data_IF_695595457407
#
_entry.id   IF_695595457407
#
_cell.length_a   1.000
_cell.length_b   1.000
_cell.length_c   1.000
_cell.angle_alpha   90.00
_cell.angle_beta   90.00
_cell.angle_gamma   90.00
#
_symmetry.space_group_name_H-M   'P 1'
#
loop_
_entity.id
_entity.type
_entity.pdbx_description
1 polymer ?
#
# COMPACT_ATOMS: atom_id res chain seq x y z
N UNK A 1 28.42 -37.38 -17.71
CA UNK A 1 26.97 -37.87 -18.33
C UNK A 1 26.63 -36.34 -18.35
N UNK A 2 25.90 -35.96 -19.77
CA UNK A 2 25.69 -35.03 -20.23
C UNK A 2 23.91 -34.81 -19.50
N UNK A 3 23.77 -34.06 -18.79
CA UNK A 3 22.35 -33.45 -18.10
C UNK A 3 21.83 -33.15 -19.33
N UNK A 4 21.37 -33.32 -19.80
CA UNK A 4 20.27 -33.16 -21.56
C UNK A 4 18.60 -32.42 -20.58
N UNK A 5 18.61 -32.59 -19.72
CA UNK A 5 17.32 -32.32 -19.04
C UNK A 5 17.55 -31.63 -17.44
N UNK A 6 17.22 -30.46 -17.09
CA UNK A 6 17.03 -29.57 -16.47
C UNK A 6 15.32 -29.65 -15.42
N UNK A 7 15.44 -29.69 -14.72
CA UNK A 7 14.03 -29.55 -13.84
C UNK A 7 14.44 -28.56 -12.56
N UNK A 8 13.33 -27.02 -12.38
CA UNK A 8 13.54 -26.10 -11.95
C UNK A 8 12.14 -26.12 -11.22
N UNK A 9 11.90 -26.23 -9.51
CA UNK A 9 10.88 -26.43 -9.31
C UNK A 9 10.82 -24.56 -8.34
N UNK A 10 9.10 -24.35 -7.83
CA UNK A 10 9.15 -23.07 -6.93
C UNK A 10 10.14 -23.21 -5.26
N UNK A 11 10.82 -22.53 -5.35
CA UNK A 11 11.67 -22.18 -4.09
C UNK A 11 10.64 -22.57 -2.87
N UNK A 12 9.19 -21.74 -2.87
CA UNK A 12 7.61 -22.78 -2.22
C UNK A 12 7.31 -23.89 -2.24
N UNK A 13 7.72 -24.57 -3.01
CA UNK A 13 6.96 -25.43 -3.00
C UNK A 13 6.79 -26.67 -1.73
N UNK A 14 7.47 -26.03 -0.67
CA UNK A 14 7.48 -27.31 0.61
C UNK A 14 5.67 -27.26 1.28
N UNK A 15 5.31 -28.27 2.13
CA UNK A 15 4.10 -27.34 2.79
C UNK A 15 4.55 -26.89 3.82
N UNK A 16 3.41 -26.14 3.90
CA UNK A 16 3.36 -24.99 5.76
C UNK A 16 3.83 -25.95 6.43
N UNK A 17 4.36 -26.05 7.65
CA UNK A 17 4.17 -26.95 8.76
C UNK A 17 2.89 -25.96 10.12
N UNK A 18 1.30 -26.60 10.08
CA UNK A 18 0.50 -25.72 10.28
C UNK A 18 0.98 -26.32 11.81
N UNK A 19 1.55 -27.40 12.33
CA UNK A 19 1.57 -27.35 14.17
C UNK A 19 2.55 -26.59 14.60
N UNK A 20 3.73 -25.76 13.60
CA UNK A 20 4.59 -24.38 14.45
C UNK A 20 3.71 -23.64 15.11
N UNK A 21 3.83 -22.62 16.22
CA UNK A 21 2.80 -21.54 16.29
C UNK A 21 4.06 -20.66 15.52
N UNK A 22 3.36 -19.46 14.75
CA UNK A 22 4.35 -18.85 13.88
C UNK A 22 4.84 -17.50 15.04
N UNK A 23 6.33 -18.32 14.90
CA UNK A 23 7.18 -17.14 15.06
C UNK A 23 7.36 -15.93 14.39
N UNK A 24 7.45 -14.78 14.65
CA UNK A 24 7.42 -14.03 13.42
C UNK A 24 9.05 -13.44 12.88
N UNK A 25 9.14 -14.36 12.20
CA UNK A 25 10.21 -14.58 11.58
C UNK A 25 10.05 -14.24 9.82
N UNK A 26 10.92 -13.12 9.69
CA UNK A 26 10.73 -12.67 8.47
C UNK A 26 10.89 -13.25 7.09
N UNK A 27 10.82 -14.71 7.02
CA UNK A 27 11.02 -15.75 5.84
C UNK A 27 9.88 -16.21 4.79
N UNK A 28 9.77 -16.15 3.81
CA UNK A 28 9.17 -16.58 2.96
C UNK A 28 8.16 -17.65 3.24
N UNK A 29 6.83 -17.38 3.27
CA UNK A 29 5.97 -18.48 3.54
C UNK A 29 5.88 -19.66 2.47
N UNK A 30 6.33 -21.00 2.62
CA UNK A 30 5.88 -21.91 2.10
C UNK A 30 4.30 -21.83 1.92
N UNK A 31 4.21 -22.38 0.27
CA UNK A 31 3.13 -22.14 -0.47
C UNK A 31 2.31 -23.35 -0.93
N UNK A 32 3.22 -24.51 -0.60
CA UNK A 32 2.60 -25.51 -1.01
C UNK A 32 2.64 -25.46 -2.81
N UNK A 33 3.64 -25.06 -3.78
CA UNK A 33 3.55 -24.38 -4.51
C UNK A 33 4.17 -25.83 -5.93
N UNK A 34 3.17 -25.80 -6.54
CA UNK A 34 3.58 -26.73 -7.40
C UNK A 34 4.24 -26.54 -8.80
N UNK A 35 4.40 -25.19 -8.85
CA UNK A 35 4.89 -25.05 -10.66
C UNK A 35 6.50 -25.66 -10.70
N UNK A 36 6.24 -26.22 -11.72
CA UNK A 36 7.84 -26.94 -12.16
C UNK A 36 8.46 -26.08 -13.84
N UNK A 37 9.57 -26.00 -13.68
CA UNK A 37 9.81 -25.78 -15.21
C UNK A 37 10.63 -26.77 -15.64
N UNK A 38 10.66 -27.09 -17.55
CA UNK A 38 11.58 -28.07 -17.81
C UNK A 38 12.43 -27.49 -18.94
N UNK A 39 13.58 -27.90 -18.58
CA UNK A 39 14.21 -27.54 -19.92
C UNK A 39 15.12 -28.89 -20.63
N UNK A 40 14.42 -29.19 -21.68
CA UNK A 40 15.29 -30.10 -22.35
C UNK A 40 16.35 -29.85 -23.63
N UNK A 41 17.63 -30.27 -23.65
CA UNK A 41 18.35 -29.56 -24.94
C UNK A 41 18.30 -30.48 -25.92
N UNK A 42 17.81 -30.41 -26.85
CA UNK A 42 18.36 -30.72 -28.18
C UNK A 42 19.74 -31.43 -28.49
N UNK A 43 19.55 -33.12 -28.74
CA UNK A 43 20.77 -33.94 -28.87
C UNK A 43 21.45 -33.33 -30.19
N UNK A 44 21.00 -32.54 -30.93
CA UNK A 44 21.88 -32.65 -32.03
C UNK A 44 21.79 -30.81 -32.41
N UNK A 45 21.32 -29.98 -31.50
CA UNK A 45 21.56 -28.62 -31.33
C UNK A 45 21.41 -27.71 -30.09
N UNK A 46 21.78 -26.57 -30.42
CA UNK A 46 22.54 -26.00 -28.79
C UNK A 46 21.19 -25.30 -28.50
N UNK A 47 20.08 -25.57 -29.18
CA UNK A 47 18.55 -25.17 -28.82
C UNK A 47 18.10 -25.65 -27.15
N UNK A 48 17.41 -25.01 -26.82
CA UNK A 48 16.55 -25.83 -25.82
C UNK A 48 15.01 -25.55 -25.54
N UNK A 49 14.42 -26.36 -25.30
CA UNK A 49 13.21 -25.99 -24.88
C UNK A 49 12.39 -26.15 -23.86
N UNK A 50 11.86 -24.83 -22.99
CA UNK A 50 11.46 -24.91 -21.97
C UNK A 50 9.83 -24.89 -21.88
N UNK A 51 9.44 -26.01 -20.88
CA UNK A 51 8.19 -26.25 -20.89
C UNK A 51 7.52 -26.06 -19.18
N UNK A 52 6.80 -25.07 -19.19
CA UNK A 52 5.89 -25.27 -17.68
C UNK A 52 5.10 -26.12 -17.14
N UNK A 53 5.18 -26.57 -16.35
CA UNK A 53 4.09 -27.11 -15.68
C UNK A 53 3.90 -27.00 -14.22
N UNK A 54 2.41 -26.94 -14.11
CA UNK A 54 1.28 -26.73 -13.05
C UNK A 54 1.78 -25.20 -12.90
N UNK A 55 1.68 -24.10 -14.26
CA UNK A 55 1.28 -22.79 -14.07
C UNK A 55 0.91 -22.84 -12.94
N UNK A 56 1.21 -22.32 -11.98
CA UNK A 56 0.64 -21.57 -11.05
C UNK A 56 0.05 -20.36 -11.63
N UNK A 57 -1.15 -20.05 -10.47
CA UNK A 57 -1.42 -18.27 -10.68
C UNK A 57 -0.70 -17.59 -10.28
N UNK A 58 -0.18 -17.41 -11.31
CA UNK A 58 1.22 -16.02 -11.23
C UNK A 58 0.53 -15.19 -10.24
N UNK A 59 -0.53 -14.58 -10.27
CA UNK A 59 -1.30 -13.85 -9.27
C UNK A 59 -1.10 -14.06 -8.08
N UNK A 60 -0.49 -14.89 -7.31
CA UNK A 60 -0.15 -15.71 -6.19
C UNK A 60 0.95 -15.15 -5.27
N UNK A 61 1.95 -14.53 -6.81
CA UNK A 61 3.54 -14.23 -6.14
C UNK A 61 3.57 -12.68 -6.00
N UNK A 62 3.51 -12.50 -5.19
CA UNK A 62 3.79 -11.00 -4.57
C UNK A 62 4.48 -9.35 -5.59
N UNK A 63 5.48 -10.44 -6.39
CA UNK A 63 5.68 -9.43 -7.22
C UNK A 63 4.65 -8.82 -8.19
N UNK A 64 3.84 -10.14 -8.27
CA UNK A 64 2.64 -9.50 -9.51
C UNK A 64 1.39 -9.22 -8.81
N UNK A 65 1.68 -8.54 -7.70
CA UNK A 65 1.05 -7.57 -6.44
C UNK A 65 1.27 -6.08 -6.50
N UNK A 66 2.31 -5.85 -7.24
CA UNK A 66 2.98 -4.49 -6.57
C UNK A 66 2.54 -3.57 -8.02
N UNK A 67 2.07 -2.27 -7.49
CA UNK A 67 1.97 -1.48 -8.53
C UNK A 67 3.02 -0.87 -8.81
N UNK A 68 2.54 -0.74 -10.62
CA UNK A 68 3.79 0.54 -11.71
C UNK A 68 3.62 1.45 -11.39
N UNK A 69 4.76 2.71 -11.41
CA UNK A 69 4.84 3.95 -11.37
C UNK A 69 3.71 4.59 -11.33
N UNK A 70 3.36 4.58 -13.00
CA UNK A 70 1.87 5.27 -13.47
C UNK A 70 0.73 4.69 -12.40
N UNK A 71 0.32 4.02 -11.74
CA UNK A 71 -0.56 3.11 -11.40
C UNK A 71 -0.43 4.02 -9.87
N UNK A 72 1.23 3.80 -8.85
CA UNK A 72 1.29 4.43 -7.70
C UNK A 72 1.00 5.71 -8.01
N UNK A 73 1.72 6.81 -8.98
CA UNK A 73 1.25 8.31 -8.77
C UNK A 73 -0.28 8.52 -8.74
N UNK A 74 -1.12 7.53 -9.72
CA UNK A 74 -2.57 7.71 -9.37
C UNK A 74 -2.88 7.33 -8.49
N UNK A 75 -2.83 6.66 -7.80
CA UNK A 75 -3.30 6.25 -6.41
C UNK A 75 -2.64 7.58 -5.38
N UNK A 76 -1.86 7.62 -6.05
CA UNK A 76 -1.20 9.50 -4.48
C UNK A 76 -1.96 10.29 -5.26
N UNK A 77 -2.58 11.21 -6.03
CA UNK A 77 -3.27 11.82 -6.72
C UNK A 77 -4.69 11.89 -5.94
N UNK A 78 -5.30 10.03 -6.35
CA UNK A 78 -6.23 10.16 -5.70
C UNK A 78 -6.65 10.31 -4.01
N UNK A 79 -5.38 9.89 -3.42
CA UNK A 79 -4.93 10.05 -2.02
C UNK A 79 -4.91 11.58 -1.78
N UNK A 80 -4.82 12.44 -2.03
CA UNK A 80 -4.97 13.91 -2.17
C UNK A 80 -6.22 14.76 -2.25
N UNK A 81 -6.88 13.83 -3.35
CA UNK A 81 -8.27 13.95 -3.34
C UNK A 81 -9.06 13.24 -2.60
N UNK A 82 -8.73 12.96 -1.25
CA UNK A 82 -9.61 12.37 -0.08
C UNK A 82 -9.97 11.27 -0.53
N UNK A 83 -10.02 10.47 -1.79
CA UNK A 83 -10.83 9.23 -2.10
C UNK A 83 -10.74 8.35 -1.16
N UNK A 84 -12.08 7.47 -0.46
CA UNK A 84 -11.32 6.16 0.17
C UNK A 84 -10.70 4.68 -0.40
N UNK A 85 -10.37 4.23 0.01
CA UNK A 85 -9.31 2.90 -0.51
C UNK A 85 -10.33 1.97 -1.39
N UNK A 86 -11.63 2.07 -0.95
CA UNK A 86 -12.67 1.17 -1.84
C UNK A 86 -12.91 1.88 -3.40
N UNK A 87 -12.65 3.17 -3.15
CA UNK A 87 -13.22 4.30 -4.29
C UNK A 87 -12.02 4.08 -5.43
N UNK A 88 -10.76 3.89 -4.26
CA UNK A 88 -9.26 4.06 -5.52
C UNK A 88 -9.53 3.01 -5.72
N UNK A 89 -9.69 1.51 -5.69
CA UNK A 89 -9.95 0.40 -5.89
C UNK A 89 -10.73 -0.17 -7.39
N UNK A 90 -12.10 0.64 -6.78
CA UNK A 90 -13.20 0.81 -8.21
C UNK A 90 -12.76 1.64 -9.26
N UNK A 91 -12.02 3.18 -8.82
CA UNK A 91 -11.43 3.85 -10.15
C UNK A 91 -10.30 2.80 -10.57
N UNK A 92 -9.65 1.99 -9.99
CA UNK A 92 -8.15 1.43 -10.64
C UNK A 92 -8.55 0.24 -11.28
N UNK A 93 -9.80 -0.21 -11.16
CA UNK A 93 -10.14 -1.40 -11.94
C UNK A 93 -11.02 -1.40 -12.76
N UNK A 94 -11.89 -0.34 -12.89
CA UNK A 94 -12.76 0.51 -13.96
C UNK A 94 -11.77 1.19 -15.16
N UNK A 95 -10.60 1.20 -15.07
CA UNK A 95 -9.57 2.09 -15.79
C UNK A 95 -8.61 1.07 -16.78
N UNK A 96 -8.36 -0.23 -16.12
CA UNK A 96 -7.24 -1.18 -16.56
C UNK A 96 -8.13 -2.18 -17.32
N UNK A 97 -6.66 -2.42 -18.86
CA UNK A 97 -7.47 -3.58 -19.75
C UNK A 97 -7.03 -4.50 -19.00
N UNK A 98 -6.32 -4.56 -17.90
CA UNK A 98 -5.43 -5.71 -17.14
C UNK A 98 -6.41 -6.78 -16.32
N UNK A 99 -5.67 -8.44 -16.66
CA UNK A 99 -6.83 -9.46 -16.17
C UNK A 99 -6.01 -9.20 -14.84
N UNK A 100 -5.21 -8.50 -14.06
CA UNK A 100 -4.55 -8.66 -12.85
C UNK A 100 -5.14 -7.91 -11.80
N UNK A 101 -5.37 -8.35 -10.59
CA UNK A 101 -6.74 -8.17 -9.76
C UNK A 101 -5.69 -7.02 -9.10
N UNK A 102 -6.84 -6.29 -8.40
CA UNK A 102 -6.67 -5.15 -7.95
C UNK A 102 -6.96 -5.58 -6.21
N UNK A 103 -6.16 -5.74 -5.45
CA UNK A 103 -6.37 -6.36 -4.15
C UNK A 103 -6.67 -5.18 -3.02
N UNK A 104 -7.71 -4.83 -2.66
CA UNK A 104 -8.02 -4.12 -1.47
C UNK A 104 -6.85 -3.91 -0.76
N UNK A 105 -6.17 -5.10 -0.03
CA UNK A 105 -5.51 -4.69 0.80
C UNK A 105 -4.18 -4.24 0.40
N UNK A 106 -3.56 -4.36 -0.48
CA UNK A 106 -1.96 -3.86 -1.36
C UNK A 106 -2.26 -2.01 -1.46
N UNK A 107 -4.10 -1.67 -1.78
CA UNK A 107 -4.19 -0.38 -1.75
C UNK A 107 -3.85 0.67 -0.37
N UNK A 108 -4.62 -0.29 0.54
CA UNK A 108 -4.21 0.74 1.96
C UNK A 108 -2.51 0.31 2.54
N UNK A 109 -2.03 -1.01 1.83
CA UNK A 109 -0.42 -0.94 2.35
C UNK A 109 0.24 0.31 1.21
N UNK A 110 -0.41 0.44 0.21
CA UNK A 110 0.67 1.61 -0.67
C UNK A 110 -0.01 3.10 -0.34
N UNK A 111 -1.57 3.46 -0.21
CA UNK A 111 -1.89 4.64 0.49
C UNK A 111 -1.29 4.90 1.59
N UNK A 112 -0.88 3.84 2.85
CA UNK A 112 0.10 3.99 4.36
C UNK A 112 1.19 4.65 3.75
N UNK A 113 1.89 3.49 2.63
CA UNK A 113 3.25 4.07 2.16
C UNK A 113 3.76 5.46 1.94
N UNK A 114 2.27 5.90 1.04
CA UNK A 114 2.56 7.66 0.31
C UNK A 114 2.53 8.37 1.55
N UNK A 115 1.56 7.81 2.58
CA UNK A 115 1.07 8.71 3.40
C UNK A 115 2.22 8.94 4.55
N UNK A 116 2.99 7.80 5.01
CA UNK A 116 4.74 7.57 5.42
C UNK A 116 5.39 9.09 4.95
N UNK A 117 5.25 8.27 3.06
CA UNK A 117 6.65 9.41 3.03
C UNK A 117 6.38 10.66 2.50
N UNK A 118 5.09 11.29 2.76
CA UNK A 118 4.39 12.38 2.86
C UNK A 118 4.69 13.48 4.03
N UNK A 119 4.63 12.34 5.24
CA UNK A 119 5.56 12.82 6.74
C UNK A 119 6.81 12.63 6.42
N UNK A 120 7.66 12.57 6.07
CA UNK A 120 9.21 12.45 5.62
C UNK A 120 9.47 12.26 7.31
N UNK A 121 9.05 11.01 7.65
CA UNK A 121 9.17 10.84 9.47
C UNK A 121 8.78 12.15 10.49
N UNK A 122 8.40 13.07 10.23
CA UNK A 122 7.58 13.93 10.70
C UNK A 122 6.21 12.92 11.71
N UNK A 123 5.55 13.02 12.59
CA UNK A 123 4.14 13.03 13.57
C UNK A 123 3.58 13.34 12.68
N UNK A 124 1.91 13.00 12.41
CA UNK A 124 1.36 13.45 12.18
C UNK A 124 0.51 14.91 12.21
N UNK A 125 0.97 15.17 14.03
CA UNK A 125 0.22 16.35 14.16
C UNK A 125 1.33 17.38 13.96
N UNK A 126 2.68 17.27 14.30
CA UNK A 126 3.88 17.94 13.80
C UNK A 126 3.57 18.78 12.07
N UNK A 127 3.06 17.79 11.28
CA UNK A 127 3.11 18.18 10.03
C UNK A 127 1.73 18.74 9.96
N UNK A 128 0.38 18.71 10.24
CA UNK A 128 -0.17 19.27 10.55
C UNK A 128 -0.12 20.79 10.86
N UNK A 129 0.49 20.83 12.68
CA UNK A 129 0.83 22.05 12.70
C UNK A 129 1.89 22.65 11.93
N UNK A 130 2.58 22.64 11.26
CA UNK A 130 3.51 23.42 10.36
C UNK A 130 2.37 23.63 9.29
N UNK A 131 1.43 22.96 8.75
CA UNK A 131 0.72 23.39 7.52
C UNK A 131 -0.28 24.35 8.44
N UNK A 132 -0.55 24.47 9.61
CA UNK A 132 -1.69 25.02 9.85
C UNK A 132 -0.82 26.78 9.78
N UNK A 133 0.45 26.75 10.16
CA UNK A 133 1.49 27.98 10.28
C UNK A 133 1.89 28.51 8.59
N UNK A 134 2.04 27.65 8.14
CA UNK A 134 2.11 27.77 6.34
C UNK A 134 0.65 28.60 5.47
N UNK A 135 -0.25 27.96 6.23
CA UNK A 135 -1.45 28.61 5.97
C UNK A 135 -2.29 30.33 6.67
N UNK A 136 -1.07 30.42 7.49
CA UNK A 136 -1.37 31.20 8.93
C UNK A 136 -3.08 31.46 9.08
N UNK A 137 -3.33 30.40 9.34
CA UNK A 137 -4.22 29.86 10.11
C UNK A 137 -4.11 30.08 11.77
N UNK A 138 -4.93 30.57 12.51
CA UNK A 138 -5.18 31.04 13.48
C UNK A 138 -5.24 29.24 14.11
N UNK A 139 -4.27 28.76 15.40
CA UNK A 139 -4.29 27.52 16.01
C UNK A 139 -3.90 28.22 17.93
N UNK A 140 -4.30 26.76 18.68
CA UNK A 140 -4.04 26.85 19.86
C UNK A 140 -4.07 25.20 19.85
N UNK A 141 -3.21 24.92 21.01
CA UNK A 141 -3.34 23.17 21.22
C UNK A 141 -3.50 23.65 23.25
N UNK A 142 -3.78 22.41 23.26
CA UNK A 142 -3.58 21.96 24.99
C UNK A 142 -2.83 20.83 24.84
N UNK A 143 -1.64 20.89 25.56
CA UNK A 143 -1.07 19.53 26.07
C UNK A 143 -0.47 18.94 27.88
N UNK A 144 -0.80 17.53 27.73
CA UNK A 144 -0.45 17.06 29.03
C UNK A 144 0.57 16.91 29.73
N UNK A 145 1.06 16.74 30.96
CA UNK A 145 2.43 16.36 31.52
C UNK A 145 3.37 15.81 30.37
N UNK A 146 2.92 15.09 29.80
CA UNK A 146 4.07 14.51 29.19
C UNK A 146 4.32 14.96 27.47
N UNK A 147 3.38 16.46 27.34
CA UNK A 147 3.56 16.84 26.65
C UNK A 147 2.99 16.88 24.90
N UNK A 148 2.04 15.67 25.23
CA UNK A 148 1.06 15.28 24.22
C UNK A 148 -0.13 16.27 23.97
N UNK A 149 -0.48 16.47 22.85
CA UNK A 149 -1.49 17.18 22.47
C UNK A 149 -3.10 16.60 23.03
N UNK A 150 -3.22 16.96 23.69
CA UNK A 150 -5.06 16.48 23.84
C UNK A 150 -5.91 17.46 23.52
N UNK A 151 -5.80 18.52 23.13
CA UNK A 151 -6.71 19.33 22.27
C UNK A 151 -6.24 19.96 21.04
N UNK A 152 -6.71 20.30 19.87
CA UNK A 152 -6.29 21.25 19.19
C UNK A 152 -7.08 22.11 18.18
N UNK A 153 -7.62 23.22 18.54
CA UNK A 153 -8.59 24.29 17.99
C UNK A 153 -7.45 24.93 16.38
N UNK A 154 -8.43 25.22 15.64
CA UNK A 154 -8.09 26.05 14.39
C UNK A 154 -8.80 26.50 13.83
N UNK A 155 -8.48 27.83 12.64
CA UNK A 155 -9.75 28.14 12.26
C UNK A 155 -8.99 29.52 11.03
N UNK A 156 -9.73 29.83 10.32
CA UNK A 156 -9.53 31.32 9.65
C UNK A 156 -9.45 32.05 10.33
N UNK A 157 -8.74 33.07 9.77
CA UNK A 157 -8.83 34.76 11.18
C UNK A 157 -10.51 35.20 10.25
N UNK A 158 -10.75 34.86 9.52
CA UNK A 158 -12.01 35.68 8.73
C UNK A 158 -13.27 35.00 9.83
N UNK A 159 -12.71 34.01 10.11
CA UNK A 159 -14.05 33.03 11.08
C UNK A 159 -14.09 33.74 12.15
N UNK A 160 -12.56 33.91 13.06
CA UNK A 160 -13.00 34.17 14.43
C UNK A 160 -13.88 35.65 14.50
N UNK A 161 -13.89 36.56 13.39
CA UNK A 161 -14.76 37.81 13.69
C UNK A 161 -16.58 37.62 13.08
N UNK A 162 -16.64 36.52 12.85
CA UNK A 162 -18.75 35.94 13.11
C UNK A 162 -19.23 35.75 14.21
N UNK A 163 -18.43 35.61 15.18
CA UNK A 163 -19.18 35.54 16.06
C UNK A 163 -19.25 36.79 16.83
N UNK A 164 -19.00 38.19 16.36
CA UNK A 164 -18.86 39.38 16.58
C UNK A 164 -19.87 39.68 16.17
N UNK A 165 -20.59 39.23 15.03
CA UNK A 165 -21.51 39.57 13.98
C UNK A 165 -22.87 38.89 13.83
N UNK A 166 -22.62 37.32 14.60
CA UNK A 166 -23.76 36.51 14.56
C UNK A 166 -23.56 35.58 15.80
N UNK A 167 -23.72 36.53 17.07
CA UNK A 167 -23.61 35.70 18.53
C UNK A 167 -24.24 34.43 18.77
N UNK A 168 -25.02 34.17 18.07
CA UNK A 168 -25.83 32.82 18.68
C UNK A 168 -25.89 31.66 17.47
N UNK A 169 -24.67 32.09 16.91
CA UNK A 169 -24.33 30.92 15.75
C UNK A 169 -23.45 30.04 16.05
N UNK A 170 -23.14 29.37 16.31
CA UNK A 170 -21.55 28.56 15.87
C UNK A 170 -22.16 27.46 15.26
N UNK A 171 -21.75 27.17 14.14
CA UNK A 171 -22.02 26.19 13.73
C UNK A 171 -20.46 25.08 13.50
N UNK A 172 -20.34 23.99 14.13
CA UNK A 172 -19.07 23.12 14.52
C UNK A 172 -19.52 21.65 14.07
N UNK A 173 -18.54 21.59 13.16
CA UNK A 173 -18.33 19.95 12.60
C UNK A 173 -17.67 19.36 13.17
N UNK A 174 -18.38 18.43 14.37
CA UNK A 174 -17.44 17.26 14.40
C UNK A 174 -17.47 16.10 14.24
N UNK A 175 -16.34 15.37 13.73
CA UNK A 175 -16.67 14.22 12.77
C UNK A 175 -15.77 13.24 13.61
#
# INVERSE_FOLDING_TARGET
MTHNQIEIGCDRSRTPNLNKKPYKTVTSRNLDCHFRLYARKYSKSTTWTLKVKNPENIMADPAFRKFNEQETSQIAEMCESLLLPRQIQAQLCSQRESDRPVILQEIYNQVKKIKKDKLQGRRPIDALIDTLKEENLVWSSARDSEGHITSLFFTQPLAIKLPHGFPHVILMDCT
#
